data_IF_456878992516
#
_entry.id   IF_456878992516
#
_cell.length_a   1.000
_cell.length_b   1.000
_cell.length_c   1.000
_cell.angle_alpha   90.00
_cell.angle_beta   90.00
_cell.angle_gamma   90.00
#
_symmetry.space_group_name_H-M   'P 1'
#
loop_
_entity.id
_entity.type
_entity.pdbx_description
1 polymer ?
#
# COMPACT_ATOMS: atom_id res chain seq x y z
N UNK A 1 5.91 5.42 6.38
CA UNK A 1 5.13 4.73 6.00
C UNK A 1 4.88 3.23 6.95
N UNK A 2 3.81 2.71 7.50
CA UNK A 2 3.86 1.45 8.06
C UNK A 2 2.80 0.66 7.83
N UNK A 3 3.18 -0.69 7.74
CA UNK A 3 2.27 -1.36 6.99
C UNK A 3 1.98 -2.49 8.42
N UNK A 4 0.95 -2.94 8.49
CA UNK A 4 0.41 -3.77 9.97
C UNK A 4 -0.46 -4.89 9.32
N UNK A 5 0.36 -6.18 9.35
CA UNK A 5 -0.76 -7.19 8.98
C UNK A 5 -0.19 -8.76 10.14
N UNK A 6 -2.36 -8.96 10.43
CA UNK A 6 -2.52 -10.51 10.83
C UNK A 6 -2.56 -11.20 10.11
N UNK A 7 -1.66 -12.70 10.76
CA UNK A 7 -2.17 -13.41 10.04
C UNK A 7 -3.57 -14.43 10.87
N UNK A 8 -4.00 -14.75 10.37
CA UNK A 8 -5.22 -16.07 10.23
C UNK A 8 -4.43 -16.95 11.83
N UNK A 9 -3.16 -17.37 11.76
CA UNK A 9 -2.82 -17.86 13.46
C UNK A 9 -2.62 -16.90 14.80
N UNK A 10 -3.01 -15.22 14.54
CA UNK A 10 -3.01 -14.66 15.36
C UNK A 10 -1.86 -13.89 15.85
N UNK A 11 -0.31 -14.34 14.58
CA UNK A 11 0.81 -13.36 14.78
C UNK A 11 0.18 -12.20 13.93
N UNK A 12 0.88 -10.74 14.63
CA UNK A 12 1.16 -9.81 14.40
C UNK A 12 2.53 -9.23 13.64
N UNK A 13 2.60 -8.49 12.25
CA UNK A 13 3.86 -8.41 12.21
C UNK A 13 3.65 -6.99 11.81
N UNK A 14 4.51 -6.15 11.68
CA UNK A 14 4.79 -4.63 11.37
C UNK A 14 6.19 -4.47 10.66
N UNK A 15 5.81 -3.77 9.44
CA UNK A 15 6.58 -3.42 8.61
C UNK A 15 6.67 -2.21 8.19
N UNK A 16 7.87 -1.31 8.12
CA UNK A 16 8.09 0.24 8.19
C UNK A 16 9.05 0.09 6.94
N UNK A 17 9.23 1.37 6.28
CA UNK A 17 9.76 1.86 4.81
C UNK A 17 11.20 2.13 5.46
N UNK A 18 11.74 1.88 6.62
CA UNK A 18 13.12 2.19 7.41
C UNK A 18 13.44 0.68 6.92
N UNK A 19 12.61 -0.52 6.73
CA UNK A 19 13.42 -1.50 6.89
C UNK A 19 13.73 -1.90 5.58
N UNK A 20 12.87 -0.65 3.96
CA UNK A 20 13.08 -1.04 2.97
C UNK A 20 14.66 -0.47 2.87
N UNK A 21 14.99 0.48 3.10
CA UNK A 21 16.20 1.21 3.09
C UNK A 21 17.45 0.76 3.34
N UNK A 22 17.25 -1.05 4.29
CA UNK A 22 18.49 -0.90 5.27
C UNK A 22 19.60 -1.98 4.02
N UNK A 23 18.98 -2.52 3.17
CA UNK A 23 19.79 -3.32 2.28
C UNK A 23 20.24 -3.39 1.21
N UNK A 24 20.76 -1.93 1.09
CA UNK A 24 20.50 -1.43 -0.53
C UNK A 24 22.16 -1.39 -1.38
N UNK A 25 21.60 -2.23 -2.58
CA UNK A 25 22.74 -1.41 -3.60
C UNK A 25 23.25 -0.09 -4.37
N UNK A 26 22.71 0.43 -3.75
CA UNK A 26 22.81 2.11 -3.94
C UNK A 26 23.97 2.79 -2.96
N UNK A 27 24.26 1.83 -1.77
CA UNK A 27 25.39 2.08 -1.13
C UNK A 27 26.73 2.32 -1.92
N UNK A 28 26.64 1.25 -2.93
CA UNK A 28 27.65 1.10 -3.74
C UNK A 28 27.93 2.34 -5.10
N UNK A 29 26.88 3.08 -5.53
CA UNK A 29 27.07 4.32 -6.39
C UNK A 29 27.10 5.35 -5.38
N UNK A 30 26.35 5.84 -4.54
CA UNK A 30 26.72 6.47 -3.40
C UNK A 30 28.23 6.98 -3.11
N UNK A 31 28.99 6.19 -3.00
CA UNK A 31 30.71 6.48 -3.20
C UNK A 31 31.25 7.09 -3.72
N UNK A 32 30.55 7.32 -5.38
CA UNK A 32 31.14 7.98 -6.20
C UNK A 32 30.96 9.00 -6.59
N UNK A 33 29.82 10.13 -6.35
CA UNK A 33 29.43 11.57 -6.57
C UNK A 33 28.81 12.03 -5.20
N UNK A 34 29.17 13.15 -5.10
CA UNK A 34 28.61 14.27 -3.73
C UNK A 34 26.58 14.16 -4.07
N UNK A 35 26.00 13.14 -4.81
CA UNK A 35 24.65 13.72 -4.79
C UNK A 35 23.55 13.67 -4.14
N UNK A 36 22.96 14.44 -3.63
CA UNK A 36 21.86 14.17 -2.89
C UNK A 36 20.93 13.02 -3.55
N UNK A 37 19.82 12.59 -3.21
CA UNK A 37 18.79 11.89 -3.48
C UNK A 37 17.59 11.74 -2.48
N UNK A 38 16.55 11.37 -2.94
CA UNK A 38 15.26 11.46 -2.57
C UNK A 38 14.79 9.96 -2.81
N UNK A 39 13.58 9.19 -2.02
CA UNK A 39 12.93 8.07 -2.32
C UNK A 39 11.67 8.32 -2.33
N UNK A 40 10.72 7.86 -3.20
CA UNK A 40 9.13 7.64 -3.05
C UNK A 40 8.86 6.20 -2.91
N UNK A 41 7.85 5.87 -2.04
CA UNK A 41 7.13 4.37 -1.96
C UNK A 41 5.98 4.33 -2.26
N UNK A 42 5.88 3.57 -3.37
CA UNK A 42 4.37 2.97 -3.84
C UNK A 42 3.71 1.86 -3.56
N UNK A 43 3.02 1.98 -2.61
CA UNK A 43 2.26 0.38 -2.31
C UNK A 43 1.38 0.12 -3.35
N UNK A 44 1.34 -1.07 -4.21
CA UNK A 44 1.07 -1.73 -5.35
C UNK A 44 -0.62 -1.99 -5.06
N UNK A 45 -1.66 -1.64 -4.32
CA UNK A 45 -3.13 -2.04 -3.73
C UNK A 45 -3.30 -2.60 -5.16
N UNK A 46 -3.16 -2.11 -5.77
CA UNK A 46 -3.95 -2.14 -7.38
C UNK A 46 -3.44 -4.04 -7.83
N UNK A 47 -2.26 -4.29 -7.64
CA UNK A 47 -1.53 -5.62 -7.92
C UNK A 47 -1.61 -6.61 -6.42
N UNK A 48 -2.57 -6.32 -5.64
CA UNK A 48 -2.51 -6.92 -4.32
C UNK A 48 -2.72 -8.97 -4.49
N UNK A 49 -3.72 -9.31 -5.49
CA UNK A 49 -4.64 -10.17 -5.68
C UNK A 49 -3.57 -10.95 -7.12
N UNK A 50 -2.73 -10.42 -7.44
CA UNK A 50 -1.84 -10.96 -8.50
C UNK A 50 -0.44 -11.18 -7.83
N UNK A 51 -0.09 -10.51 -7.30
CA UNK A 51 1.43 -10.54 -6.61
C UNK A 51 1.64 -10.31 -5.06
N UNK A 52 0.67 -10.32 -4.60
CA UNK A 52 0.95 -10.55 -2.90
C UNK A 52 1.03 -8.62 -2.94
N UNK A 53 1.27 -8.34 -1.65
CA UNK A 53 2.00 -7.02 -0.92
C UNK A 53 3.31 -7.18 -1.54
N UNK A 54 3.35 -5.53 -2.65
CA UNK A 54 4.33 -5.13 -3.18
C UNK A 54 4.66 -3.45 -2.86
N UNK A 55 5.68 -2.98 -2.69
CA UNK A 55 6.18 -1.64 -2.34
C UNK A 55 6.93 -1.52 -3.93
N UNK A 56 6.92 -0.72 -4.88
CA UNK A 56 7.63 0.13 -5.43
C UNK A 56 8.37 1.14 -5.23
N UNK A 57 9.46 0.98 -5.25
CA UNK A 57 10.55 1.81 -4.39
C UNK A 57 11.12 2.89 -5.64
N UNK A 58 11.03 4.29 -6.00
CA UNK A 58 11.43 5.16 -6.47
C UNK A 58 12.33 5.63 -6.40
N UNK A 59 13.58 6.29 -6.70
CA UNK A 59 15.34 7.24 -6.62
C UNK A 59 14.71 8.06 -7.65
N UNK A 60 15.41 9.09 -7.03
CA UNK A 60 16.06 10.38 -7.98
C UNK A 60 17.25 11.54 -7.39
N UNK A 61 17.63 11.51 -8.39
CA UNK A 61 18.91 12.83 -8.08
C UNK A 61 17.91 14.13 -7.34
N UNK A 62 18.48 14.79 -6.36
CA UNK A 62 17.70 16.17 -6.39
C UNK A 62 18.82 16.73 -5.64
N UNK A 63 18.53 18.09 -5.22
CA UNK A 63 18.97 19.54 -4.27
C UNK A 63 18.16 19.08 -3.30
N UNK A 64 18.35 18.67 -2.02
CA UNK A 64 17.80 19.20 -0.82
C UNK A 64 18.09 20.53 -0.08
N UNK A 65 16.98 21.25 -0.17
CA UNK A 65 17.61 22.39 0.70
C UNK A 65 17.25 21.66 2.06
N UNK A 66 18.31 22.08 3.03
CA UNK A 66 18.35 21.57 4.63
C UNK A 66 17.61 22.13 5.43
N UNK A 67 17.35 23.79 5.01
CA UNK A 67 15.86 24.79 5.48
C UNK A 67 14.43 23.91 5.58
N UNK A 68 14.07 23.68 4.54
CA UNK A 68 12.83 23.39 4.11
C UNK A 68 12.47 22.08 3.97
N UNK A 69 13.70 21.29 3.93
CA UNK A 69 13.44 20.02 3.34
C UNK A 69 12.88 19.62 2.16
N UNK A 70 12.99 20.76 1.52
CA UNK A 70 12.41 20.29 0.43
C UNK A 70 13.37 19.84 -0.84
N UNK A 71 12.83 18.67 -2.00
CA UNK A 71 13.44 18.42 -2.84
C UNK A 71 13.14 18.84 -4.26
N UNK A 72 14.52 18.98 -4.53
CA UNK A 72 14.15 19.91 -6.14
C UNK A 72 14.47 19.23 -6.96
N UNK A 73 14.47 18.48 -8.51
CA UNK A 73 14.88 17.98 -9.23
C UNK A 73 16.06 18.91 -10.29
N UNK A 74 17.13 18.97 -10.68
CA UNK A 74 18.04 19.94 -11.38
C UNK A 74 17.31 19.69 -12.71
N UNK A 75 16.63 20.89 -13.18
CA UNK A 75 16.21 20.92 -14.91
C UNK A 75 14.88 20.39 -14.72
N UNK A 76 13.88 20.19 -14.11
CA UNK A 76 12.55 19.91 -14.05
C UNK A 76 11.74 20.70 -12.99
N UNK A 77 11.83 21.33 -11.82
CA UNK A 77 11.37 21.92 -10.90
C UNK A 77 11.02 20.67 -9.78
N UNK A 78 9.47 20.90 -9.52
CA UNK A 78 8.91 19.69 -8.86
C UNK A 78 9.27 17.91 -9.48
N UNK A 79 9.09 17.09 -8.92
CA UNK A 79 9.63 15.88 -9.24
C UNK A 79 8.41 15.66 -10.25
N UNK A 80 8.89 15.57 -11.29
CA UNK A 80 7.44 14.74 -12.37
C UNK A 80 8.06 13.49 -12.13
N UNK A 81 7.03 12.79 -12.49
CA UNK A 81 6.72 11.10 -12.77
C UNK A 81 8.29 10.67 -13.59
N UNK A 82 8.46 11.58 -14.86
CA UNK A 82 9.78 11.30 -15.81
C UNK A 82 11.01 11.02 -15.56
N UNK A 83 11.42 11.79 -14.01
CA UNK A 83 12.44 12.16 -13.31
C UNK A 83 12.54 10.42 -12.38
N UNK A 84 11.86 9.86 -12.06
CA UNK A 84 11.33 8.83 -11.22
C UNK A 84 12.28 7.64 -11.88
N UNK A 85 13.46 7.32 -11.15
CA UNK A 85 13.84 5.55 -11.58
C UNK A 85 13.29 4.83 -10.91
N UNK A 86 12.83 3.52 -11.46
CA UNK A 86 12.53 2.22 -10.42
C UNK A 86 13.61 1.41 -9.73
N UNK A 87 13.87 1.66 -8.73
CA UNK A 87 15.12 1.79 -7.88
C UNK A 87 14.47 0.09 -7.76
N UNK A 88 13.83 -0.73 -6.88
CA UNK A 88 13.46 -1.62 -6.09
C UNK A 88 12.23 -1.84 -6.55
N UNK A 89 11.42 -3.51 -6.08
CA UNK A 89 10.25 -3.99 -5.81
C UNK A 89 10.91 -4.33 -4.58
N UNK A 90 10.02 -3.84 -3.52
CA UNK A 90 9.99 -5.04 -2.15
C UNK A 90 8.89 -5.75 -2.05
N UNK A 91 8.56 -7.10 -2.15
CA UNK A 91 8.03 -7.76 -1.80
C UNK A 91 7.58 -8.12 -0.63
N UNK A 92 6.86 -7.92 0.21
CA UNK A 92 6.53 -7.90 1.97
C UNK A 92 6.15 -9.66 1.99
N UNK A 93 4.84 -9.53 1.34
CA UNK A 93 3.78 -10.90 1.02
C UNK A 93 3.64 -11.35 0.22
N UNK A 94 4.53 -12.35 -0.91
CA UNK A 94 3.95 -12.89 -1.82
C UNK A 94 2.41 -13.27 -1.65
N UNK A 95 1.94 -13.81 -2.84
CA UNK A 95 0.60 -14.15 -3.26
C UNK A 95 -0.04 -15.37 -1.73
N UNK A 96 0.68 -16.19 -2.11
CA UNK A 96 0.40 -17.57 -1.05
C UNK A 96 0.30 -17.08 0.33
N UNK A 97 1.11 -16.15 0.71
CA UNK A 97 1.25 -15.58 2.15
C UNK A 97 0.03 -14.72 2.23
N UNK A 98 -0.05 -13.85 1.57
CA UNK A 98 -1.74 -12.90 1.51
C UNK A 98 -2.68 -13.94 2.06
N UNK A 99 -2.84 -15.19 1.45
CA UNK A 99 -3.68 -16.19 1.95
C UNK A 99 -4.08 -16.35 3.14
N UNK A 100 -3.14 -15.94 3.83
CA UNK A 100 -3.03 -16.35 5.54
C UNK A 100 -3.28 -15.15 5.90
N UNK A 101 -3.23 -13.83 5.30
CA UNK A 101 -3.80 -12.42 5.67
C UNK A 101 -5.25 -12.66 6.58
N UNK A 102 -5.59 -12.43 7.31
CA UNK A 102 -6.66 -11.74 8.24
C UNK A 102 -6.88 -9.94 8.43
N UNK A 103 -5.99 -9.44 8.97
CA UNK A 103 -6.24 -8.03 8.53
C UNK A 103 -4.94 -7.54 7.96
N UNK A 104 -5.17 -6.21 7.01
CA UNK A 104 -4.10 -5.32 6.74
C UNK A 104 -4.83 -3.88 7.01
N UNK A 105 -3.27 -3.44 7.63
CA UNK A 105 -3.77 -1.88 7.88
C UNK A 105 -1.91 -1.12 7.49
N UNK A 106 -2.76 -0.30 6.52
CA UNK A 106 -1.78 0.44 6.13
C UNK A 106 -1.87 1.86 6.11
N UNK A 107 -0.43 2.95 6.76
CA UNK A 107 -0.37 4.13 7.44
C UNK A 107 -1.20 4.18 8.48
N UNK A 108 -1.41 3.48 9.23
CA UNK A 108 -2.51 3.86 10.60
C UNK A 108 -3.55 4.35 10.08
N UNK A 109 -4.30 3.40 9.08
CA UNK A 109 -5.76 2.98 8.91
C UNK A 109 -6.20 4.44 6.96
N UNK A 110 -5.27 4.68 6.66
CA UNK A 110 -5.07 4.82 5.49
C UNK A 110 -5.67 3.65 4.24
N UNK A 111 -5.35 3.48 4.61
CA UNK A 111 -6.24 1.72 3.87
C UNK A 111 -6.52 0.51 4.78
N UNK A 112 -7.01 -0.11 4.86
CA UNK A 112 -7.86 -1.38 5.76
C UNK A 112 -8.41 -2.07 4.88
N UNK A 113 -7.89 -3.47 5.14
CA UNK A 113 -7.84 -4.53 4.52
C UNK A 113 -8.84 -6.07 5.55
N UNK A 114 -9.81 -6.19 5.72
CA UNK A 114 -10.07 -7.67 6.80
C UNK A 114 -10.30 -8.54 5.63
N UNK A 115 -10.22 -9.49 5.70
CA UNK A 115 -10.91 -10.83 5.45
C UNK A 115 -11.94 -11.52 5.50
N UNK A 116 -12.99 -11.11 4.58
CA UNK A 116 -14.13 -11.47 4.42
C UNK A 116 -14.48 -12.28 3.30
N UNK A 117 -15.39 -13.14 3.71
CA UNK A 117 -15.91 -14.25 2.54
C UNK A 117 -14.50 -15.04 2.15
N UNK A 118 -13.22 -15.10 2.51
CA UNK A 118 -11.99 -15.79 1.81
C UNK A 118 -11.57 -14.74 1.23
N UNK A 119 -11.67 -13.62 1.16
CA UNK A 119 -10.75 -12.48 0.45
C UNK A 119 -10.91 -11.08 1.13
N UNK A 120 -9.21 -10.56 1.27
CA UNK A 120 -9.23 -9.02 1.24
C UNK A 120 -10.05 -8.01 0.93
N UNK A 121 -10.97 -7.26 2.20
CA UNK A 121 -11.89 -7.06 1.48
C UNK A 121 -11.60 -5.15 2.13
N UNK A 122 -11.81 -4.01 1.13
CA UNK A 122 -11.17 -2.77 1.48
C UNK A 122 -12.17 -2.27 2.40
N UNK A 123 -12.02 -2.31 3.42
CA UNK A 123 -13.26 -1.77 5.04
C UNK A 123 -13.90 -0.77 4.59
N UNK A 124 -12.92 0.49 3.97
CA UNK A 124 -13.19 2.10 3.29
C UNK A 124 -14.59 1.66 2.75
N UNK A 125 -14.45 0.94 1.38
CA UNK A 125 -15.19 0.98 0.80
C UNK A 125 -16.44 -0.07 0.83
N UNK A 126 -16.71 -0.71 1.75
CA UNK A 126 -16.94 -1.99 2.12
C UNK A 126 -18.44 -0.81 3.24
N UNK A 127 -17.73 -0.30 4.09
CA UNK A 127 -18.61 0.49 5.42
C UNK A 127 -19.58 1.49 4.44
N UNK A 128 -18.56 2.21 3.29
CA UNK A 128 -19.22 3.11 2.73
C UNK A 128 -20.57 2.36 1.98
N UNK A 129 -20.50 1.19 1.41
CA UNK A 129 -21.58 0.93 0.79
C UNK A 129 -22.45 -0.09 1.69
N UNK A 130 -22.47 -0.48 2.98
CA UNK A 130 -22.87 -0.81 4.06
C UNK A 130 -23.83 0.50 4.34
N UNK A 131 -23.27 1.69 4.29
CA UNK A 131 -24.06 2.66 4.93
C UNK A 131 -25.31 3.18 3.92
N UNK A 132 -24.97 3.41 2.40
CA UNK A 132 -25.78 3.39 1.90
C UNK A 132 -27.10 2.61 1.77
N UNK A 133 -26.85 1.29 1.63
CA UNK A 133 -27.45 0.76 2.02
C UNK A 133 -29.08 0.18 3.09
N UNK A 134 -28.15 0.81 4.09
CA UNK A 134 -28.92 0.90 5.26
C UNK A 134 -29.46 1.82 5.10
N UNK A 135 -29.59 3.06 4.50
CA UNK A 135 -30.61 3.92 4.14
C UNK A 135 -30.69 3.93 3.32
N UNK A 136 -31.34 2.80 2.30
CA UNK A 136 -32.20 2.46 1.08
C UNK A 136 -32.74 1.42 1.58
N UNK A 137 -33.11 0.23 2.44
CA UNK A 137 -33.80 -0.42 2.75
C UNK A 137 -33.79 -0.91 4.55
N UNK A 138 -35.07 -1.19 4.92
CA UNK A 138 -35.64 -1.02 6.47
C UNK A 138 -36.16 -2.52 6.65
N UNK A 139 -35.57 -3.42 6.37
CA UNK A 139 -36.25 -4.73 6.88
C UNK A 139 -35.41 -6.41 6.57
N UNK A 140 -34.28 -6.01 5.77
CA UNK A 140 -33.10 -7.07 5.40
C UNK A 140 -32.47 -7.37 6.71
N UNK A 141 -32.17 -8.86 7.39
CA UNK A 141 -31.40 -8.98 8.04
C UNK A 141 -29.79 -8.68 7.63
N UNK A 142 -29.17 -8.21 8.86
CA UNK A 142 -27.53 -8.07 8.81
C UNK A 142 -26.90 -8.77 7.93
N UNK A 143 -26.89 -10.11 7.73
CA UNK A 143 -25.82 -11.13 6.97
C UNK A 143 -26.42 -10.90 6.05
N UNK A 144 -27.64 -10.90 5.59
CA UNK A 144 -27.91 -10.64 3.84
C UNK A 144 -27.49 -9.09 3.11
N UNK A 145 -27.79 -7.96 4.24
CA UNK A 145 -27.26 -7.08 3.49
C UNK A 145 -25.31 -7.36 3.81
N UNK A 146 -24.81 -7.73 4.74
CA UNK A 146 -23.26 -7.39 4.30
C UNK A 146 -22.84 -8.61 3.12
N UNK A 147 -23.58 -9.81 3.17
CA UNK A 147 -23.29 -10.95 1.59
C UNK A 147 -23.49 -10.32 0.16
N UNK A 148 -24.93 -8.90 0.28
CA UNK A 148 -25.33 -8.47 -0.81
C UNK A 148 -24.24 -7.10 -1.24
N UNK A 149 -23.80 -6.88 0.19
CA UNK A 149 -22.61 -5.31 -0.55
C UNK A 149 -21.30 -6.14 -0.56
N UNK A 150 -20.49 -7.50 -0.37
CA UNK A 150 -19.88 -8.12 -1.05
C UNK A 150 -20.29 -8.57 -2.02
N UNK A 151 -21.27 -8.93 -2.97
CA UNK A 151 -21.12 -9.68 -3.89
C UNK A 151 -21.50 -7.99 -4.85
N UNK A 152 -21.83 -7.07 -4.38
CA UNK A 152 -22.21 -5.86 -5.25
C UNK A 152 -20.75 -5.04 -5.20
N UNK A 153 -19.86 -5.16 -4.50
CA UNK A 153 -18.45 -4.87 -4.74
C UNK A 153 -17.90 -5.69 -5.84
N UNK A 154 -17.49 -7.04 -5.77
CA UNK A 154 -16.93 -7.57 -7.10
C UNK A 154 -17.73 -7.65 -8.15
N UNK A 155 -18.92 -7.69 -8.32
CA UNK A 155 -19.65 -7.36 -9.78
C UNK A 155 -19.18 -6.40 -9.96
N UNK A 156 -18.68 -4.88 -9.50
CA UNK A 156 -18.26 -4.04 -10.18
C UNK A 156 -16.57 -3.73 -10.43
N UNK A 157 -15.82 -4.93 -10.66
CA UNK A 157 -14.38 -4.96 -10.79
C UNK A 157 -14.03 -6.25 -11.13
N UNK A 158 -14.25 -6.66 -12.52
CA UNK A 158 -13.92 -8.42 -12.78
C UNK A 158 -12.38 -7.84 -13.17
#
# INVERSE_FOLDING_TARGET
>A
MKIVYKLKSGQVSVVTVDQAATSDPFKIEMSKNHSSFATRYDIRLDLLYKEGLRIDVFWWNCVIDNQTKASTVPRVGAVAELGLEKGRVWRILDKDELDEVEELNINEGQAVYQRHFGELVDMSKFWSAQDQRQKEDIGEDLAAQVVATHQALHKRFP
#
